data_IF_697029939888
#
_entry.id   IF_697029939888
#
_cell.length_a   1.000
_cell.length_b   1.000
_cell.length_c   1.000
_cell.angle_alpha   90.00
_cell.angle_beta   90.00
_cell.angle_gamma   90.00
#
_symmetry.space_group_name_H-M   'P 1'
#
loop_
_entity.id
_entity.type
_entity.pdbx_description
1 polymer ?
#
# COMPACT_ATOMS: atom_id res chain seq x y z
N UNK A 1 13.04 12.76 -9.38
CA UNK A 1 13.86 11.65 -9.17
C UNK A 1 13.96 10.89 -8.18
N UNK A 2 13.86 11.27 -6.88
CA UNK A 2 13.44 10.35 -5.65
C UNK A 2 12.30 9.57 -5.79
N UNK A 3 10.96 10.43 -6.08
CA UNK A 3 9.67 9.70 -6.26
C UNK A 3 9.96 7.98 -7.72
N UNK A 4 10.59 8.81 -8.48
CA UNK A 4 10.77 7.19 -9.41
C UNK A 4 11.50 6.04 -8.82
N UNK A 5 12.22 6.31 -7.50
CA UNK A 5 12.79 5.06 -6.86
C UNK A 5 12.06 4.93 -5.81
N UNK A 6 11.07 5.69 -5.22
CA UNK A 6 9.74 5.21 -4.28
C UNK A 6 8.78 4.36 -5.36
N UNK A 7 8.44 5.26 -5.89
CA UNK A 7 7.38 4.44 -6.57
C UNK A 7 8.14 2.71 -7.11
N UNK A 8 9.10 2.75 -7.85
CA UNK A 8 9.96 1.45 -8.13
C UNK A 8 9.44 0.30 -6.97
N UNK A 9 9.97 0.85 -5.84
CA UNK A 9 10.10 0.12 -4.16
C UNK A 9 8.98 -0.15 -4.43
N UNK A 10 7.71 0.29 -4.34
CA UNK A 10 6.44 0.12 -3.78
C UNK A 10 5.97 -0.94 -5.10
N UNK A 11 6.27 -0.67 -6.51
CA UNK A 11 5.69 -1.67 -7.26
C UNK A 11 6.22 -3.04 -7.56
N UNK A 12 7.45 -2.72 -6.91
CA UNK A 12 8.22 -4.27 -6.75
C UNK A 12 7.84 -4.94 -5.20
N UNK A 13 7.06 -4.61 -4.21
CA UNK A 13 6.77 -5.33 -3.50
C UNK A 13 5.25 -5.22 -3.52
N UNK A 14 4.34 -4.75 -4.00
CA UNK A 14 3.08 -5.00 -4.53
C UNK A 14 3.15 -5.75 -5.96
N UNK A 15 4.33 -6.64 -6.51
CA UNK A 15 4.09 -7.54 -6.90
C UNK A 15 4.52 -8.53 -6.88
N UNK A 16 4.97 -8.60 -5.75
CA UNK A 16 5.21 -10.42 -4.85
C UNK A 16 4.48 -10.52 -4.17
N UNK A 17 3.51 -9.72 -4.24
CA UNK A 17 2.51 -10.23 -3.21
C UNK A 17 1.78 -11.41 -3.30
N UNK A 18 1.43 -12.29 -2.40
CA UNK A 18 1.32 -11.96 -0.87
C UNK A 18 2.84 -12.37 -0.17
N UNK A 19 3.60 -12.08 -0.80
CA UNK A 19 4.82 -12.20 -0.38
C UNK A 19 5.19 -10.79 0.25
N UNK A 20 6.28 -10.67 1.45
CA UNK A 20 6.78 -9.00 1.61
C UNK A 20 7.75 -9.76 2.19
N UNK A 21 9.27 -8.92 1.95
CA UNK A 21 10.36 -8.80 1.71
C UNK A 21 10.29 -7.77 3.26
N UNK A 22 10.87 -8.45 4.33
CA UNK A 22 10.84 -7.04 5.44
C UNK A 22 12.17 -6.13 5.02
N UNK A 23 13.33 -6.83 4.87
CA UNK A 23 13.93 -5.45 4.47
C UNK A 23 13.55 -4.48 3.37
N UNK A 24 13.01 -4.59 2.56
CA UNK A 24 13.00 -3.89 1.48
C UNK A 24 11.67 -3.32 1.77
N UNK A 25 10.54 -3.45 3.02
CA UNK A 25 9.07 -2.89 3.41
C UNK A 25 10.20 -1.82 4.22
N UNK A 26 11.19 -2.40 5.31
CA UNK A 26 11.40 -1.24 5.41
C UNK A 26 12.25 0.19 5.32
N UNK A 27 13.19 -0.28 3.95
CA UNK A 27 13.59 0.44 3.53
C UNK A 27 12.58 1.55 2.79
N UNK A 28 11.49 0.80 2.26
CA UNK A 28 10.27 1.94 1.78
C UNK A 28 9.55 3.10 3.01
N UNK A 29 9.39 2.53 4.22
CA UNK A 29 8.88 3.19 5.49
C UNK A 29 9.91 4.00 6.01
N UNK A 30 11.10 3.96 5.36
CA UNK A 30 12.31 4.81 5.82
C UNK A 30 12.17 5.95 5.39
N UNK A 31 12.17 5.39 3.69
CA UNK A 31 12.23 6.40 2.46
C UNK A 31 10.70 7.15 2.68
N UNK A 32 9.77 7.12 2.60
CA UNK A 32 8.58 7.92 3.36
C UNK A 32 8.50 8.73 4.29
N UNK A 33 9.06 7.86 5.17
CA UNK A 33 9.33 8.89 6.84
C UNK A 33 9.86 10.29 6.65
N UNK A 34 8.90 10.85 7.20
CA UNK A 34 9.56 12.72 7.39
C UNK A 34 8.34 13.38 7.08
N UNK A 35 8.43 14.87 6.91
CA UNK A 35 7.40 15.93 6.86
C UNK A 35 6.66 16.44 5.56
N UNK A 36 7.92 15.66 4.41
CA UNK A 36 6.87 16.31 2.98
C UNK A 36 6.29 15.63 2.60
N UNK A 37 4.51 16.03 2.60
CA UNK A 37 3.00 14.80 2.47
C UNK A 37 3.78 14.39 0.74
N UNK A 38 4.01 14.96 0.00
CA UNK A 38 4.42 14.33 -1.54
C UNK A 38 4.83 12.99 -1.68
N UNK A 39 5.52 12.28 -1.03
CA UNK A 39 6.15 11.01 -1.09
C UNK A 39 4.88 9.69 -0.50
N UNK A 40 4.33 9.99 0.63
CA UNK A 40 3.22 9.27 0.79
C UNK A 40 2.09 9.05 -0.13
N UNK A 41 1.90 10.70 -0.42
CA UNK A 41 0.53 10.90 -1.34
C UNK A 41 1.06 10.02 -2.63
N UNK A 42 1.82 10.33 -2.75
CA UNK A 42 2.79 9.32 -4.57
C UNK A 42 2.27 8.04 -4.12
N UNK A 43 2.63 7.00 -2.90
CA UNK A 43 3.05 5.76 -2.64
C UNK A 43 1.36 5.00 -2.73
N UNK A 44 0.50 6.58 -1.50
CA UNK A 44 -1.20 5.94 -1.61
C UNK A 44 -1.71 5.88 -3.07
N UNK A 45 -1.22 6.91 -3.68
CA UNK A 45 -1.79 7.07 -4.97
C UNK A 45 -1.18 5.50 -6.25
N UNK A 46 -0.18 5.22 -5.72
CA UNK A 46 0.05 4.07 -6.09
C UNK A 46 -0.31 2.54 -5.66
N UNK A 47 -0.68 2.74 -4.75
CA UNK A 47 -1.16 1.27 -4.07
C UNK A 47 -2.75 1.41 -4.26
N UNK A 48 -3.48 2.30 -4.97
CA UNK A 48 -5.05 2.55 -5.05
C UNK A 48 -5.34 2.18 -6.54
N UNK A 49 -4.17 3.05 -7.45
CA UNK A 49 -3.79 2.26 -8.77
C UNK A 49 -3.83 0.85 -8.79
N UNK A 50 -3.05 0.41 -8.59
CA UNK A 50 -2.78 -0.87 -8.25
C UNK A 50 -3.31 -2.02 -7.64
N UNK A 51 -4.63 -1.47 -6.73
CA UNK A 51 -5.81 -1.95 -6.20
C UNK A 51 -6.59 -2.33 -7.13
N UNK A 52 -7.42 -0.99 -7.81
CA UNK A 52 -8.05 -0.48 -9.30
C UNK A 52 -7.77 -1.21 -10.29
N UNK A 53 -6.74 -2.00 -10.42
CA UNK A 53 -6.17 -2.84 -11.90
C UNK A 53 -6.33 -4.47 -11.41
N UNK A 54 -6.32 -4.79 -10.04
CA UNK A 54 -6.69 -5.81 -9.38
C UNK A 54 -7.98 -6.43 -8.98
N UNK A 55 -8.86 -5.23 -9.00
CA UNK A 55 -10.41 -5.21 -8.96
C UNK A 55 -10.95 -5.72 -10.34
N UNK A 56 -10.42 -4.89 -11.66
CA UNK A 56 -10.97 -4.57 -12.82
C UNK A 56 -10.48 -6.50 -13.10
N UNK A 57 -9.40 -6.71 -12.99
CA UNK A 57 -9.03 -8.15 -13.83
C UNK A 57 -9.63 -9.24 -12.69
N UNK A 58 -9.88 -9.11 -11.56
CA UNK A 58 -10.77 -9.95 -11.04
C UNK A 58 -12.10 -10.92 -10.93
N UNK A 59 -12.52 -10.03 -11.78
CA UNK A 59 -14.18 -10.11 -12.60
C UNK A 59 -14.08 -12.26 -12.28
N UNK A 60 -15.17 -12.46 -11.74
CA UNK A 60 -15.79 -14.23 -11.87
C UNK A 60 -14.97 -14.65 -10.04
N UNK A 61 -14.01 -13.76 -9.69
CA UNK A 61 -14.00 -14.18 -8.19
C UNK A 61 -14.72 -13.47 -6.97
N UNK A 62 -15.40 -13.49 -6.99
CA UNK A 62 -16.47 -12.96 -6.06
C UNK A 62 -16.22 -12.43 -4.64
N UNK A 63 -14.85 -13.58 -3.90
CA UNK A 63 -14.49 -13.44 -2.87
C UNK A 63 -13.32 -12.88 -2.58
N UNK A 64 -12.62 -12.68 -3.84
CA UNK A 64 -11.34 -12.53 -3.93
C UNK A 64 -11.62 -11.02 -4.09
N UNK A 65 -12.47 -10.53 -5.08
CA UNK A 65 -13.10 -9.05 -5.07
C UNK A 65 -13.21 -8.28 -3.47
N UNK A 66 -14.53 -9.00 -3.30
CA UNK A 66 -14.66 -8.61 -1.27
C UNK A 66 -13.40 -8.40 -0.81
N UNK A 67 -12.54 -9.02 -0.53
CA UNK A 67 -11.03 -9.16 0.38
C UNK A 67 -10.42 -7.82 -0.74
N UNK A 68 -10.64 -7.51 -1.34
CA UNK A 68 -9.61 -6.55 -2.27
C UNK A 68 -10.42 -5.03 -2.24
N UNK A 69 -11.66 -5.64 -2.15
CA UNK A 69 -12.44 -4.25 -1.62
C UNK A 69 -12.24 -3.58 -0.28
N UNK A 70 -12.50 -4.63 0.78
CA UNK A 70 -12.32 -4.58 2.38
C UNK A 70 -10.64 -3.62 2.60
N UNK A 71 -9.90 -3.77 2.09
CA UNK A 71 -8.50 -3.84 2.16
C UNK A 71 -8.29 -2.63 1.50
N UNK A 72 -8.74 -2.05 0.40
CA UNK A 72 -8.74 -0.69 -0.02
C UNK A 72 -9.44 0.02 0.62
N UNK A 73 -10.39 -0.24 1.69
CA UNK A 73 -11.12 0.66 2.36
C UNK A 73 -10.73 0.63 4.10
N UNK A 74 -10.01 -0.22 4.20
CA UNK A 74 -9.21 -0.25 5.30
C UNK A 74 -7.52 0.90 5.05
N UNK A 75 -7.27 0.41 3.86
CA UNK A 75 -6.29 1.44 3.48
C UNK A 75 -6.69 3.16 3.08
N UNK A 76 -7.61 3.23 3.33
CA UNK A 76 -8.08 4.53 2.81
C UNK A 76 -8.21 5.00 4.38
N UNK A 77 -9.08 4.30 5.26
CA UNK A 77 -9.20 4.80 6.74
C UNK A 77 -7.78 4.98 7.11
N UNK A 78 -7.13 4.15 7.00
CA UNK A 78 -5.60 4.08 8.08
C UNK A 78 -5.24 5.16 7.51
N UNK A 79 -4.99 5.62 6.35
CA UNK A 79 -4.65 7.27 5.56
C UNK A 79 -4.91 8.60 6.11
N UNK A 80 -6.28 8.48 6.10
CA UNK A 80 -6.73 9.74 6.67
C UNK A 80 -6.64 9.73 8.28
N UNK A 81 -6.86 8.79 8.89
CA UNK A 81 -6.36 9.02 10.34
C UNK A 81 -5.03 9.34 10.63
N UNK A 82 -4.03 8.63 9.90
CA UNK A 82 -2.55 9.24 9.60
C UNK A 82 -2.62 10.43 9.29
N UNK A 83 -3.16 11.36 8.75
CA UNK A 83 -3.12 12.61 8.16
C UNK A 83 -4.06 13.52 9.34
N UNK A 84 -4.90 13.02 9.59
CA UNK A 84 -5.76 14.12 10.67
C UNK A 84 -5.26 14.10 11.98
N UNK A 85 -4.25 12.88 12.12
CA UNK A 85 -3.76 12.64 13.55
C UNK A 85 -2.37 12.94 13.97
N UNK A 86 -2.02 13.38 12.38
CA UNK A 86 -0.34 13.32 12.27
C UNK A 86 0.13 11.82 13.20
N UNK A 87 -0.01 11.32 12.38
CA UNK A 87 0.65 9.54 12.84
C UNK A 87 1.96 9.61 12.17
N UNK A 88 2.63 8.80 12.75
CA UNK A 88 3.93 7.99 11.78
C UNK A 88 3.65 7.25 11.19
N UNK A 89 4.28 7.50 9.81
CA UNK A 89 4.61 6.72 8.39
C UNK A 89 5.06 5.64 8.30
N UNK A 90 6.06 5.19 8.72
CA UNK A 90 6.34 3.50 8.44
C UNK A 90 5.26 3.12 9.16
N UNK A 91 4.67 3.14 10.48
CA UNK A 91 3.93 2.36 10.60
C UNK A 91 2.33 1.69 9.81
N UNK A 92 2.07 3.49 9.10
CA UNK A 92 1.27 2.89 8.29
C UNK A 92 1.53 2.37 6.82
N UNK A 93 2.56 2.45 6.04
CA UNK A 93 3.36 1.82 4.99
C UNK A 93 3.49 0.33 5.98
N UNK A 94 3.60 -0.35 6.92
CA UNK A 94 3.67 -1.79 6.90
C UNK A 94 1.94 -1.78 7.39
N UNK A 95 1.46 -1.24 8.06
CA UNK A 95 -0.31 -1.94 8.19
C UNK A 95 -0.65 -1.94 6.18
N UNK A 96 -0.23 -1.08 5.18
CA UNK A 96 -0.95 -1.29 4.31
C UNK A 96 -0.45 -1.85 3.63
N UNK A 97 0.95 -3.10 3.84
CA UNK A 97 0.92 -3.97 3.06
C UNK A 97 0.67 -5.55 3.99
N UNK A 98 0.32 -5.12 5.19
CA UNK A 98 -0.05 -6.01 5.97
C UNK A 98 -1.75 -6.51 5.38
N UNK A 99 -2.54 -5.14 5.54
CA UNK A 99 -3.67 -5.62 4.69
C UNK A 99 -3.63 -5.98 3.21
N UNK A 100 -3.04 -5.77 2.58
CA UNK A 100 -2.87 -6.05 1.14
C UNK A 100 -2.22 -7.81 1.16
N UNK A 101 -0.97 -8.11 1.73
CA UNK A 101 -0.95 -9.87 1.86
C UNK A 101 -2.04 -10.39 2.38
N UNK A 102 -2.66 -9.94 3.61
CA UNK A 102 -3.81 -10.76 3.68
C UNK A 102 -4.93 -11.02 2.63
N UNK A 103 -5.45 -9.54 2.13
CA UNK A 103 -5.99 -10.46 1.30
C UNK A 103 -5.53 -10.48 -0.17
N UNK A 104 -4.01 -10.67 -0.66
CA UNK A 104 -4.22 -11.12 -1.71
C UNK A 104 -3.71 -13.18 -1.37
N UNK A 105 -3.55 -13.18 -0.24
CA UNK A 105 -3.11 -14.44 0.77
C UNK A 105 -4.47 -15.82 -0.03
N UNK A 106 -4.37 -16.14 -1.18
CA UNK A 106 -5.83 -17.54 -0.73
C UNK A 106 -6.10 -17.28 -2.39
#
# INVERSE_FOLDING_TARGET
MIERVQRRQALDLLARLPAVDPADLHALGDALAGTDPQPLAAFLDTVNAWLSQRLDRGRGDLARLNRLAEASEHINAAARDAETYNLERKPLVFNVFGLLAEATRG
#
